data_IF_874026028003
#
_entry.id   IF_874026028003
#
_cell.length_a   1.000
_cell.length_b   1.000
_cell.length_c   1.000
_cell.angle_alpha   90.00
_cell.angle_beta   90.00
_cell.angle_gamma   90.00
#
_symmetry.space_group_name_H-M   'P 1'
#
loop_
_entity.id
_entity.type
_entity.pdbx_description
1 polymer ?
#
# COMPACT_ATOMS: atom_id res chain seq x y z
N UNK A 1 44.46 -20.40 5.30
CA UNK A 1 42.96 -20.99 5.58
C UNK A 1 41.44 -19.94 5.52
N UNK A 2 41.79 -19.22 6.48
CA UNK A 2 40.84 -18.35 6.87
C UNK A 2 40.55 -17.39 5.61
N UNK A 3 41.62 -16.49 5.25
CA UNK A 3 41.40 -15.84 4.28
C UNK A 3 40.56 -16.66 2.97
N UNK A 4 41.31 -17.55 2.78
CA UNK A 4 40.45 -18.95 1.77
C UNK A 4 38.76 -18.62 1.67
N UNK A 5 38.57 -18.81 3.01
CA UNK A 5 37.15 -19.15 3.23
C UNK A 5 36.29 -17.91 2.74
N UNK A 6 37.04 -16.95 3.63
CA UNK A 6 36.36 -15.45 3.35
C UNK A 6 35.95 -15.10 1.91
N UNK A 7 37.03 -15.34 1.12
CA UNK A 7 37.43 -15.32 -0.43
C UNK A 7 36.00 -16.18 -1.42
N UNK A 8 35.92 -17.53 -0.45
CA UNK A 8 35.03 -18.13 -1.29
C UNK A 8 33.43 -17.90 -0.75
N UNK A 9 33.55 -17.48 0.27
CA UNK A 9 32.02 -16.80 0.90
C UNK A 9 31.67 -15.46 0.42
N UNK A 10 32.48 -14.61 -0.26
CA UNK A 10 32.50 -13.39 -0.90
C UNK A 10 31.84 -13.64 -2.28
N UNK A 11 32.27 -14.66 -3.56
CA UNK A 11 32.12 -15.14 -4.31
C UNK A 11 30.84 -15.30 -5.24
N UNK A 12 29.81 -15.76 -4.13
CA UNK A 12 28.38 -15.96 -4.36
C UNK A 12 27.98 -14.28 -5.13
N UNK A 13 28.13 -13.57 -4.00
CA UNK A 13 27.72 -12.12 -3.43
C UNK A 13 28.05 -11.14 -4.56
N UNK A 14 29.08 -11.54 -4.91
CA UNK A 14 30.26 -10.62 -6.26
C UNK A 14 29.53 -11.16 -7.63
N UNK A 15 29.47 -12.52 -7.48
CA UNK A 15 28.92 -13.35 -9.04
C UNK A 15 27.45 -12.91 -9.14
N UNK A 16 26.49 -12.53 -7.91
CA UNK A 16 25.12 -12.59 -8.84
C UNK A 16 25.04 -11.36 -8.27
N UNK A 17 25.26 -10.31 -7.75
CA UNK A 17 24.80 -8.39 -7.23
C UNK A 17 25.20 -8.33 -8.92
N UNK A 18 26.60 -8.75 -9.65
CA UNK A 18 26.54 -8.07 -10.78
C UNK A 18 25.62 -8.41 -11.94
N UNK A 19 24.72 -9.36 -11.91
CA UNK A 19 23.69 -9.83 -12.67
C UNK A 19 22.48 -9.28 -11.88
N UNK A 20 22.23 -8.40 -11.19
CA UNK A 20 21.21 -8.00 -10.34
C UNK A 20 21.14 -6.43 -11.57
N UNK A 21 20.71 -6.13 -12.14
CA UNK A 21 19.85 -5.25 -13.25
C UNK A 21 18.58 -4.53 -12.65
N UNK A 22 18.74 -3.06 -12.71
CA UNK A 22 17.87 -2.07 -12.38
C UNK A 22 16.91 -1.79 -13.87
N UNK A 23 15.72 -2.47 -13.88
CA UNK A 23 14.96 -2.57 -14.89
C UNK A 23 14.35 -1.46 -15.63
N UNK A 24 13.41 -1.30 -14.36
CA UNK A 24 12.99 -0.40 -14.36
C UNK A 24 13.14 1.04 -12.68
N UNK A 25 12.53 2.22 -12.99
CA UNK A 25 12.47 3.04 -12.05
C UNK A 25 11.64 4.16 -11.94
N UNK A 26 10.33 4.09 -10.41
CA UNK A 26 9.24 5.17 -10.67
C UNK A 26 9.33 6.15 -9.48
N UNK A 27 9.65 7.11 -10.38
CA UNK A 27 9.38 8.40 -9.06
C UNK A 27 8.43 8.72 -8.61
N UNK A 28 7.69 8.12 -7.60
CA UNK A 28 6.67 8.76 -7.19
C UNK A 28 6.23 10.26 -6.92
N UNK A 29 7.12 10.98 -5.83
CA UNK A 29 7.14 12.14 -5.51
C UNK A 29 7.72 12.96 -5.04
N UNK A 30 7.93 14.24 -4.36
CA UNK A 30 8.92 14.71 -4.55
C UNK A 30 9.19 14.67 -2.53
N UNK A 31 10.16 14.54 -2.05
CA UNK A 31 10.16 15.09 -0.41
C UNK A 31 10.53 16.32 -0.11
N UNK A 32 9.62 17.07 0.71
CA UNK A 32 9.62 17.97 0.85
C UNK A 32 10.96 18.88 1.65
N UNK A 33 12.01 19.10 1.77
CA UNK A 33 13.33 19.29 2.26
C UNK A 33 12.90 20.35 3.83
N UNK A 34 11.91 20.63 4.15
CA UNK A 34 12.05 21.81 4.66
C UNK A 34 12.12 20.92 6.55
N UNK A 35 13.08 21.81 7.27
CA UNK A 35 13.71 21.31 8.52
C UNK A 35 13.08 21.13 9.52
N UNK A 36 11.34 21.00 9.77
CA UNK A 36 10.17 20.81 10.35
C UNK A 36 9.90 19.60 10.81
N UNK A 37 10.30 18.87 9.91
CA UNK A 37 9.50 17.48 9.61
C UNK A 37 10.97 16.20 10.37
N UNK A 38 11.28 16.14 11.88
CA UNK A 38 12.06 15.04 12.21
C UNK A 38 11.63 13.43 12.80
N UNK A 39 10.32 13.72 11.92
CA UNK A 39 9.63 12.17 12.07
C UNK A 39 8.55 12.01 10.92
N UNK A 40 8.61 12.72 9.73
CA UNK A 40 7.80 12.60 8.61
C UNK A 40 7.70 11.07 7.74
N UNK A 41 7.69 9.98 8.54
CA UNK A 41 7.30 8.25 8.35
C UNK A 41 5.82 8.93 7.57
N UNK A 42 6.12 8.51 6.06
CA UNK A 42 5.25 8.52 5.08
C UNK A 42 4.87 6.78 5.43
N UNK A 43 3.89 6.16 5.79
CA UNK A 43 3.09 5.16 5.19
C UNK A 43 2.91 4.42 3.94
N UNK A 44 4.26 3.46 4.11
CA UNK A 44 4.40 3.02 2.67
C UNK A 44 4.28 1.19 2.98
N UNK A 45 3.91 0.05 2.27
CA UNK A 45 3.25 -1.00 2.37
C UNK A 45 3.56 -1.77 1.02
N UNK A 46 5.12 -2.48 0.67
CA UNK A 46 5.17 -3.21 -0.28
C UNK A 46 5.04 -4.93 -0.14
N UNK A 47 4.01 -5.36 -1.36
CA UNK A 47 3.95 -6.76 -1.04
C UNK A 47 3.37 -7.05 -2.65
N UNK A 48 3.55 -8.66 -2.53
CA UNK A 48 3.31 -9.68 -3.94
C UNK A 48 2.47 -10.35 -3.73
N UNK A 49 1.62 -10.77 -4.46
CA UNK A 49 0.56 -12.14 -5.28
C UNK A 49 1.08 -13.03 -6.15
N UNK A 50 0.68 -13.94 -5.82
CA UNK A 50 0.14 -14.89 -6.92
C UNK A 50 -1.40 -14.73 -7.37
N UNK A 51 -0.84 -13.95 -9.05
CA UNK A 51 -2.52 -13.77 -9.43
C UNK A 51 -3.14 -15.33 -9.74
N UNK A 52 -4.74 -15.06 -8.99
CA UNK A 52 -5.30 -16.17 -8.92
C UNK A 52 -6.35 -16.25 -10.12
N UNK A 53 -6.65 -15.06 -10.56
CA UNK A 53 -7.35 -14.92 -12.00
C UNK A 53 -7.93 -15.99 -12.94
N UNK A 54 -6.63 -17.25 -13.18
CA UNK A 54 -6.42 -17.64 -14.31
C UNK A 54 -6.95 -18.80 -14.34
N UNK A 55 -7.12 -19.80 -12.99
CA UNK A 55 -7.44 -21.22 -12.79
C UNK A 55 -8.73 -21.82 -13.37
N UNK A 56 -9.72 -20.99 -14.59
CA UNK A 56 -10.75 -21.36 -14.79
C UNK A 56 -10.23 -21.47 -16.84
N UNK A 57 -9.09 -21.35 -17.39
CA UNK A 57 -9.02 -21.42 -18.31
C UNK A 57 -7.63 -22.95 -18.46
N UNK A 58 -8.43 -24.31 -17.95
CA UNK A 58 -7.65 -25.62 -18.52
C UNK A 58 -7.29 -25.97 -19.97
N UNK A 59 -6.20 -24.89 -20.53
CA UNK A 59 -5.71 -25.33 -21.72
C UNK A 59 -3.98 -24.66 -21.56
N UNK A 60 -3.08 -25.44 -21.17
CA UNK A 60 -1.79 -25.65 -22.18
C UNK A 60 -0.65 -23.72 -22.18
N UNK A 61 -0.92 -23.43 -20.32
CA UNK A 61 0.66 -22.82 -20.31
C UNK A 61 0.82 -22.48 -18.70
N UNK A 62 1.51 -23.17 -18.27
CA UNK A 62 2.00 -22.89 -16.62
C UNK A 62 2.82 -21.03 -16.31
N UNK A 63 2.25 -20.42 -17.13
CA UNK A 63 2.98 -18.78 -16.76
C UNK A 63 2.27 -18.36 -15.02
N UNK A 64 2.99 -18.75 -13.94
CA UNK A 64 2.43 -18.01 -12.60
C UNK A 64 2.97 -15.97 -13.20
N UNK A 65 1.99 -15.59 -12.55
CA UNK A 65 1.54 -14.37 -13.06
C UNK A 65 1.82 -14.01 -11.65
N UNK A 66 2.59 -13.10 -11.45
CA UNK A 66 2.78 -12.58 -9.95
C UNK A 66 2.21 -10.76 -10.14
N UNK A 67 1.80 -10.33 -9.14
CA UNK A 67 1.26 -9.16 -8.56
C UNK A 67 1.94 -8.49 -7.88
N UNK A 68 3.18 -7.31 -8.03
CA UNK A 68 3.55 -6.49 -7.18
C UNK A 68 2.94 -5.14 -6.46
N UNK A 69 2.30 -4.64 -5.18
CA UNK A 69 1.65 -4.21 -5.11
C UNK A 69 2.64 -2.97 -4.35
N UNK A 70 2.53 -1.79 -4.27
CA UNK A 70 3.09 -0.32 -3.50
C UNK A 70 2.00 0.36 -3.10
N UNK A 71 1.58 0.28 -1.85
CA UNK A 71 0.80 1.44 -1.37
C UNK A 71 1.77 2.31 -0.30
N UNK A 72 1.17 3.73 -0.69
CA UNK A 72 1.66 4.70 0.08
C UNK A 72 0.67 5.89 0.14
N UNK A 73 0.61 6.70 1.04
CA UNK A 73 0.67 8.40 1.41
C UNK A 73 1.31 8.87 0.44
N UNK A 74 0.69 10.01 -0.21
CA UNK A 74 0.91 11.21 -0.67
C UNK A 74 1.49 12.01 0.38
N UNK A 75 2.34 13.05 0.79
CA UNK A 75 2.18 14.14 1.42
C UNK A 75 1.82 15.02 1.53
N UNK A 76 1.10 15.91 2.27
CA UNK A 76 0.07 16.94 2.21
C UNK A 76 1.02 18.02 1.46
N UNK A 77 2.39 17.94 1.71
CA UNK A 77 3.33 19.37 1.40
C UNK A 77 3.91 19.00 -0.08
N UNK A 78 3.79 17.57 -0.97
CA UNK A 78 4.25 17.45 -1.91
C UNK A 78 3.34 17.95 -2.75
N UNK A 79 2.15 17.93 -2.96
CA UNK A 79 1.43 18.55 -4.22
C UNK A 79 -0.16 19.32 -3.50
N UNK A 80 -0.62 20.18 -4.12
CA UNK A 80 -1.29 20.85 -3.01
C UNK A 80 -2.81 19.72 -3.75
N UNK A 81 -3.12 19.83 -5.30
CA UNK A 81 -4.11 19.06 -6.00
C UNK A 81 -4.12 17.25 -5.44
N UNK A 82 -3.00 16.81 -4.97
CA UNK A 82 -3.46 15.72 -4.54
C UNK A 82 -2.98 15.24 -3.15
N UNK A 83 -3.41 16.61 -2.22
CA UNK A 83 -3.27 16.27 -0.91
C UNK A 83 -4.41 15.31 -0.19
N UNK A 84 -4.26 14.70 0.92
CA UNK A 84 -4.84 13.97 1.78
C UNK A 84 -4.82 12.37 0.89
N UNK A 85 -4.14 11.95 -0.19
CA UNK A 85 -4.26 10.63 -1.18
C UNK A 85 -3.16 9.91 -0.34
N UNK A 86 -4.14 8.60 -0.96
CA UNK A 86 -3.41 6.97 -0.50
C UNK A 86 -3.14 6.90 -1.96
N UNK A 87 -1.69 6.93 -2.43
CA UNK A 87 -2.03 6.04 -4.27
C UNK A 87 -1.34 4.58 -3.99
N UNK A 88 -2.21 3.84 -4.71
CA UNK A 88 -1.39 2.69 -5.00
C UNK A 88 -1.47 2.11 -6.31
N UNK A 89 -0.01 1.30 -6.39
CA UNK A 89 0.50 1.36 -7.91
C UNK A 89 0.97 -0.49 -7.79
N UNK A 90 0.38 -1.13 -9.12
CA UNK A 90 0.56 -2.28 -9.21
C UNK A 90 1.01 -2.50 -10.12
N UNK A 91 2.10 -4.06 -10.11
CA UNK A 91 2.64 -4.13 -11.30
C UNK A 91 2.45 -5.78 -11.45
N UNK A 92 2.74 -5.96 -13.01
CA UNK A 92 2.29 -7.34 -12.91
C UNK A 92 3.67 -8.01 -13.67
N UNK A 93 4.03 -9.18 -12.94
CA UNK A 93 5.07 -9.78 -13.69
C UNK A 93 4.92 -10.80 -14.16
N UNK A 94 5.20 -10.88 -15.32
CA UNK A 94 5.28 -12.12 -16.15
C UNK A 94 6.11 -13.61 -15.88
N UNK A 95 6.69 -14.30 -15.48
CA UNK A 95 7.64 -15.28 -15.81
C UNK A 95 7.67 -15.75 -17.87
N UNK A 96 8.21 -14.62 -18.38
CA UNK A 96 8.03 -15.03 -19.70
C UNK A 96 9.75 -15.74 -19.83
N UNK A 97 9.76 -17.03 -20.28
CA UNK A 97 11.06 -18.09 -20.46
C UNK A 97 11.41 -17.57 -22.16
N UNK A 98 10.50 -16.51 -23.00
CA UNK A 98 10.51 -16.79 -24.49
C UNK A 98 10.26 -15.23 -24.95
N UNK A 99 11.30 -14.64 -25.85
CA UNK A 99 11.65 -13.69 -26.67
C UNK A 99 11.04 -12.87 -26.70
N UNK A 100 11.55 -11.65 -27.01
CA UNK A 100 11.35 -10.65 -27.42
C UNK A 100 10.34 -9.30 -27.29
N UNK A 101 10.47 -8.53 -26.33
CA UNK A 101 9.81 -6.86 -26.19
C UNK A 101 8.29 -7.33 -25.62
N UNK A 102 8.34 -6.06 -24.55
CA UNK A 102 6.62 -5.93 -24.36
C UNK A 102 6.01 -6.67 -23.41
N UNK A 103 5.78 -6.26 -22.12
CA UNK A 103 5.83 -4.89 -21.12
C UNK A 103 5.28 -5.63 -19.93
N UNK A 104 6.14 -5.78 -19.14
CA UNK A 104 5.28 -5.47 -17.28
C UNK A 104 4.91 -4.22 -17.27
N UNK A 105 3.11 -4.33 -17.10
CA UNK A 105 2.65 -3.28 -17.68
C UNK A 105 2.19 -2.27 -15.96
N UNK A 106 2.21 -1.24 -15.80
CA UNK A 106 2.37 -1.20 -14.34
C UNK A 106 0.98 0.12 -14.31
N UNK A 107 0.71 -0.10 -13.45
CA UNK A 107 -0.71 0.38 -13.02
C UNK A 107 -1.09 1.69 -11.90
N UNK A 108 -1.78 2.53 -12.27
CA UNK A 108 -1.62 3.07 -10.44
C UNK A 108 -2.99 3.88 -10.61
N UNK A 109 -3.61 4.18 -9.15
CA UNK A 109 -4.98 4.98 -8.84
C UNK A 109 -4.29 5.62 -7.31
N UNK A 110 -5.29 6.84 -7.70
CA UNK A 110 -5.02 7.55 -6.33
C UNK A 110 -6.19 7.62 -5.71
N UNK A 111 -6.13 7.71 -4.28
CA UNK A 111 -7.48 7.34 -2.83
C UNK A 111 -7.43 8.65 -2.90
N UNK A 112 -8.53 9.57 -1.88
CA UNK A 112 -8.89 11.01 -1.68
C UNK A 112 -9.21 10.31 -0.56
N UNK A 113 -8.64 10.89 0.54
CA UNK A 113 -9.42 10.81 1.97
C UNK A 113 -10.38 11.53 2.45
N UNK A 114 -11.28 11.77 2.71
CA UNK A 114 -12.34 12.48 2.91
C UNK A 114 -11.66 13.21 4.10
N UNK A 115 -12.21 14.64 3.49
CA UNK A 115 -11.70 15.91 4.82
C UNK A 115 -12.26 15.42 6.24
N UNK A 116 -11.18 16.07 7.33
CA UNK A 116 -11.74 15.73 8.52
C UNK A 116 -11.22 14.13 9.30
N UNK A 117 -10.41 13.55 8.13
CA UNK A 117 -9.50 12.29 8.54
C UNK A 117 -8.32 12.13 7.77
N UNK A 118 -7.12 11.85 8.24
CA UNK A 118 -5.95 11.46 7.89
C UNK A 118 -5.68 9.99 7.60
N UNK A 119 -4.88 9.66 6.69
CA UNK A 119 -4.16 8.27 6.72
C UNK A 119 -3.30 8.14 7.62
N UNK A 120 -3.08 7.36 9.16
CA UNK A 120 -1.89 7.14 9.68
C UNK A 120 -1.02 6.20 9.29
N UNK A 121 -1.76 5.19 9.25
CA UNK A 121 -0.64 4.14 8.35
C UNK A 121 -1.84 2.94 7.32
N UNK A 122 -0.91 2.49 6.67
CA UNK A 122 -1.82 1.19 5.73
C UNK A 122 -1.03 0.19 5.39
N UNK A 123 -2.01 -1.15 5.11
CA UNK A 123 -1.16 -2.35 4.78
C UNK A 123 -2.12 -2.78 3.61
N UNK A 124 -1.13 -4.06 2.78
CA UNK A 124 -2.25 -4.63 1.80
C UNK A 124 -2.27 -6.06 2.80
N UNK A 125 -3.43 -6.70 2.28
CA UNK A 125 -3.87 -7.47 3.01
C UNK A 125 -4.09 -9.16 2.10
N UNK A 126 -4.69 -9.86 1.93
CA UNK A 126 -4.90 -10.93 1.03
C UNK A 126 -5.68 -10.51 -0.30
N UNK A 127 -5.78 -11.25 -1.28
CA UNK A 127 -6.94 -11.28 -2.37
C UNK A 127 -6.99 -9.69 -2.77
N UNK A 128 -6.20 -9.11 -2.87
CA UNK A 128 -6.57 -7.80 -3.34
C UNK A 128 -7.06 -7.03 -2.42
N UNK A 129 -6.92 -7.05 -1.39
CA UNK A 129 -7.68 -6.12 -0.52
C UNK A 129 -6.56 -5.21 0.12
N UNK A 130 -6.63 -3.66 0.88
CA UNK A 130 -5.63 -3.03 1.55
C UNK A 130 -6.15 -2.64 2.70
N UNK A 131 -5.78 -2.79 4.02
CA UNK A 131 -6.14 -2.21 5.51
C UNK A 131 -5.75 -0.62 5.43
N UNK A 132 -6.71 0.02 5.63
CA UNK A 132 -6.57 1.57 5.71
C UNK A 132 -6.58 2.01 7.43
N UNK A 133 -5.87 2.63 8.07
CA UNK A 133 -5.76 3.00 9.69
C UNK A 133 -5.79 4.80 9.36
N UNK A 134 -7.31 5.27 9.82
CA UNK A 134 -7.61 6.57 9.82
C UNK A 134 -7.41 6.98 11.01
N UNK A 135 -7.32 8.49 11.18
CA UNK A 135 -7.35 9.31 12.29
C UNK A 135 -8.41 10.25 12.21
N UNK A 136 -9.48 10.77 12.79
CA UNK A 136 -10.39 12.00 12.25
C UNK A 136 -9.10 13.28 13.15
N UNK A 137 -9.47 13.94 12.20
CA UNK A 137 -8.48 15.53 12.32
C UNK A 137 -9.67 16.08 12.90
N UNK A 138 -8.83 16.77 14.09
CA UNK A 138 -9.97 17.80 14.99
C UNK A 138 -10.14 18.83 14.51
N UNK A 139 -11.90 18.79 13.78
CA UNK A 139 -12.53 20.16 13.33
C UNK A 139 -13.69 20.40 14.75
N UNK A 140 -12.58 21.81 15.27
CA UNK A 140 -13.12 22.21 16.21
C UNK A 140 -14.54 22.04 17.30
N UNK A 141 -14.37 21.05 18.04
CA UNK A 141 -15.20 20.81 19.14
C UNK A 141 -14.88 19.71 20.00
N UNK A 142 -15.11 19.65 21.34
CA UNK A 142 -14.39 18.60 22.18
C UNK A 142 -15.30 17.01 21.96
N UNK A 143 -15.35 16.45 20.96
CA UNK A 143 -15.78 15.21 20.63
C UNK A 143 -14.39 14.46 21.05
N UNK A 144 -14.58 13.74 20.98
CA UNK A 144 -13.45 12.14 21.50
C UNK A 144 -13.21 11.87 19.86
N UNK A 145 -11.25 12.11 19.85
CA UNK A 145 -10.84 11.78 18.47
C UNK A 145 -11.69 10.41 17.66
N UNK A 146 -12.51 10.43 16.94
CA UNK A 146 -12.69 9.05 16.38
C UNK A 146 -11.54 8.40 15.33
N UNK A 147 -11.19 7.17 15.68
CA UNK A 147 -10.46 6.40 14.73
C UNK A 147 -11.24 5.44 13.35
N UNK A 148 -10.31 5.13 12.26
CA UNK A 148 -11.53 3.75 11.69
C UNK A 148 -10.47 3.07 11.17
N UNK A 149 -10.21 1.40 10.94
CA UNK A 149 -9.75 1.03 10.49
C UNK A 149 -10.89 0.38 8.92
N UNK A 150 -10.17 0.26 7.97
CA UNK A 150 -10.95 0.01 6.55
C UNK A 150 -10.19 -1.05 5.83
N UNK A 151 -11.20 -1.69 5.16
CA UNK A 151 -10.50 -2.84 4.70
C UNK A 151 -11.18 -2.41 2.88
N UNK A 152 -10.51 -2.11 2.00
CA UNK A 152 -10.70 -1.43 0.46
C UNK A 152 -10.26 -3.10 -0.56
N UNK A 153 -11.01 -2.79 -0.97
CA UNK A 153 -10.90 -3.51 -2.41
C UNK A 153 -10.67 -2.98 -3.67
N UNK A 154 -8.96 -3.39 -3.83
CA UNK A 154 -8.11 -3.00 -4.91
C UNK A 154 -8.49 -3.20 -6.01
N UNK A 155 -9.03 -4.18 -6.38
CA UNK A 155 -9.77 -4.15 -8.11
C UNK A 155 -10.56 -4.07 -8.41
N UNK A 156 -12.16 -3.81 -7.57
CA UNK A 156 -12.76 -2.95 -8.45
C UNK A 156 -12.50 -1.26 -8.39
N UNK A 157 -11.29 -0.56 -8.29
CA UNK A 157 -10.59 0.76 -8.34
C UNK A 157 -10.45 0.73 -9.95
N UNK A 158 -10.89 2.28 -10.40
CA UNK A 158 -10.42 2.47 -11.46
C UNK A 158 -8.54 2.98 -11.78
N UNK A 159 -8.00 1.73 -11.79
CA UNK A 159 -6.44 2.00 -12.38
C UNK A 159 -6.14 2.35 -13.54
N UNK A 160 -5.04 3.36 -13.61
CA UNK A 160 -4.56 4.02 -15.10
C UNK A 160 -3.63 3.46 -14.91
N UNK A 161 -3.20 2.70 -16.61
CA UNK A 161 -1.80 2.80 -16.66
C UNK A 161 -0.82 3.64 -16.75
N UNK A 162 0.22 2.80 -16.42
CA UNK A 162 1.49 3.73 -16.09
C UNK A 162 2.57 3.97 -16.80
N UNK A 163 2.65 4.12 -18.30
CA UNK A 163 3.81 4.27 -19.25
C UNK A 163 4.86 4.43 -18.75
N UNK A 164 6.00 3.03 -18.96
CA UNK A 164 7.79 3.21 -18.96
C UNK A 164 7.84 4.64 -18.80
N UNK A 165 8.81 5.37 -18.06
CA UNK A 165 9.32 6.73 -18.50
C UNK A 165 11.08 6.60 -17.72
N UNK A 166 12.14 7.13 -18.76
CA UNK A 166 13.43 6.67 -18.17
C UNK A 166 13.65 8.30 -17.83
N UNK A 167 12.68 9.24 -17.79
CA UNK A 167 13.09 10.58 -16.88
C UNK A 167 12.84 10.87 -15.86
N UNK A 168 13.33 10.98 -14.80
CA UNK A 168 13.04 11.41 -13.93
C UNK A 168 12.31 12.23 -12.89
N UNK A 169 12.34 13.40 -14.43
CA UNK A 169 11.43 14.80 -13.82
C UNK A 169 10.12 14.66 -13.82
N UNK A 170 9.94 13.85 -14.01
CA UNK A 170 8.23 13.27 -14.39
C UNK A 170 8.01 12.26 -13.36
N UNK A 171 7.31 13.26 -11.97
CA UNK A 171 6.36 12.80 -11.39
C UNK A 171 5.14 11.88 -11.12
N UNK A 172 5.03 10.68 -11.87
CA UNK A 172 4.13 9.59 -12.61
C UNK A 172 3.17 9.79 -12.04
N UNK A 173 3.07 10.15 -10.09
CA UNK A 173 1.60 10.56 -9.36
C UNK A 173 0.79 11.56 -9.75
N UNK A 174 1.35 12.80 -10.59
CA UNK A 174 0.64 13.81 -10.99
C UNK A 174 -0.11 13.59 -11.75
N UNK A 175 -0.03 12.88 -13.02
CA UNK A 175 -0.46 12.10 -14.12
C UNK A 175 -1.62 12.10 -13.81
N UNK A 176 -1.83 11.40 -12.37
CA UNK A 176 -3.18 10.67 -12.00
C UNK A 176 -3.75 12.12 -11.17
N UNK A 177 -3.91 12.93 -11.12
CA UNK A 177 -5.04 14.26 -10.79
C UNK A 177 -6.10 14.49 -10.94
N UNK A 178 -6.25 13.93 -11.86
CA UNK A 178 -7.75 14.09 -12.70
C UNK A 178 -8.81 12.82 -12.53
N UNK A 179 -7.99 11.66 -12.08
CA UNK A 179 -8.70 10.25 -12.13
C UNK A 179 -8.52 10.03 -10.43
N UNK A 180 -8.73 11.06 -9.46
CA UNK A 180 -8.26 10.78 -8.18
C UNK A 180 -9.86 10.41 -7.81
N UNK A 181 -10.29 9.23 -6.80
CA UNK A 181 -11.19 8.38 -6.38
C UNK A 181 -11.32 8.91 -5.26
N UNK A 182 -13.02 9.33 -4.70
CA UNK A 182 -12.82 9.36 -3.57
C UNK A 182 -12.90 8.10 -2.80
N UNK A 183 -12.47 8.29 -1.57
CA UNK A 183 -12.53 6.91 -0.15
C UNK A 183 -13.96 6.83 0.17
N UNK A 184 -14.74 5.84 -0.18
CA UNK A 184 -16.45 5.57 0.31
C UNK A 184 -16.49 5.03 1.57
N UNK A 185 -16.68 5.99 2.77
CA UNK A 185 -16.88 5.53 4.67
C UNK A 185 -18.27 5.22 4.55
N UNK A 186 -18.92 5.00 3.86
CA UNK A 186 -20.52 4.06 3.94
C UNK A 186 -20.40 2.83 3.61
N UNK A 187 -19.19 2.00 3.48
CA UNK A 187 -18.99 0.83 2.97
C UNK A 187 -19.17 -0.04 4.48
N UNK A 188 -19.56 -1.11 4.51
CA UNK A 188 -19.70 -2.29 5.39
C UNK A 188 -18.37 -2.65 5.97
N UNK A 189 -17.53 -2.70 5.92
CA UNK A 189 -16.04 -2.91 5.93
C UNK A 189 -15.47 -1.93 6.77
N UNK A 190 -15.98 -0.92 7.24
CA UNK A 190 -15.60 0.33 8.33
C UNK A 190 -15.72 -0.10 10.06
N UNK A 191 -14.45 -0.02 10.20
CA UNK A 191 -14.98 -0.15 12.42
C UNK A 191 -14.34 1.17 12.54
N UNK A 192 -14.44 1.60 13.74
CA UNK A 192 -14.64 2.77 14.18
C UNK A 192 -13.96 2.03 15.87
N UNK A 193 -13.38 3.32 15.56
CA UNK A 193 -11.73 2.79 16.90
C UNK A 193 -11.83 3.98 18.09
N UNK A 194 -12.53 3.99 19.29
CA UNK A 194 -12.88 4.87 20.15
C UNK A 194 -11.68 5.78 20.67
N UNK A 195 -10.45 5.37 20.00
CA UNK A 195 -8.91 5.89 19.90
C UNK A 195 -8.41 6.64 19.39
N UNK A 196 -7.72 7.85 19.44
CA UNK A 196 -6.52 8.33 18.47
C UNK A 196 -5.86 6.55 17.72
N UNK A 197 -5.47 6.42 16.85
CA UNK A 197 -4.75 5.64 16.24
C UNK A 197 -2.73 5.73 16.38
N UNK A 198 -1.99 5.23 15.91
CA UNK A 198 -0.95 5.04 15.82
C UNK A 198 -0.24 3.85 14.77
N UNK A 199 0.67 4.67 14.08
CA UNK A 199 1.30 3.37 13.56
C UNK A 199 2.49 2.54 14.95
N UNK A 200 3.01 1.51 14.26
CA UNK A 200 2.60 0.28 13.04
C UNK A 200 1.37 -0.22 12.81
N UNK A 201 0.72 0.09 11.86
CA UNK A 201 -0.24 -0.94 11.54
C UNK A 201 -0.13 -2.42 11.15
N UNK A 202 -0.02 -3.47 11.43
CA UNK A 202 0.16 -4.88 11.82
C UNK A 202 -0.92 -5.57 11.27
N UNK A 203 -1.15 -6.29 9.74
CA UNK A 203 -1.86 -7.43 9.39
C UNK A 203 -1.14 -8.65 8.98
N UNK A 204 -2.32 -9.51 9.62
CA UNK A 204 -2.26 -11.21 8.54
C UNK A 204 -3.05 -11.77 7.99
N UNK A 205 -2.62 -11.92 6.67
CA UNK A 205 -3.74 -12.38 5.86
C UNK A 205 -3.97 -13.79 6.20
N UNK A 206 -2.71 -14.67 6.45
CA UNK A 206 -2.91 -16.09 7.26
C UNK A 206 -4.23 -16.20 8.25
N UNK A 207 -4.04 -15.21 9.10
CA UNK A 207 -5.27 -15.01 10.43
C UNK A 207 -6.22 -14.85 10.46
N UNK A 208 -6.03 -14.10 9.13
CA UNK A 208 -7.49 -13.02 8.95
C UNK A 208 -7.83 -12.04 10.07
N UNK A 209 -6.59 -11.22 11.02
CA UNK A 209 -6.83 -10.28 11.89
C UNK A 209 -5.40 -9.27 11.39
N UNK A 210 -6.13 -7.94 12.38
CA UNK A 210 -5.07 -6.52 12.03
C UNK A 210 -4.93 -6.26 13.62
N UNK A 211 -4.01 -5.62 13.77
CA UNK A 211 -3.09 -5.53 15.01
C UNK A 211 -2.85 -3.94 15.02
N UNK A 212 -3.44 -2.65 15.64
CA UNK A 212 -3.63 -1.61 15.60
C UNK A 212 -2.82 -1.06 17.38
N UNK A 213 -2.25 -0.18 17.07
CA UNK A 213 -1.82 1.04 18.37
C UNK A 213 -2.52 2.13 18.48
N UNK A 214 -3.37 1.92 19.56
CA UNK A 214 -4.08 3.10 20.16
C UNK A 214 -2.05 4.34 21.08
N UNK A 215 -2.70 5.30 20.77
CA UNK A 215 -2.09 6.69 21.15
C UNK A 215 -2.01 6.24 22.70
N UNK A 216 -2.84 5.31 22.96
CA UNK A 216 -2.47 5.46 25.22
C UNK A 216 -1.70 3.92 25.05
N UNK A 217 -0.58 3.85 23.83
CA UNK A 217 0.39 2.72 24.09
C UNK A 217 -0.49 1.34 24.41
N UNK A 218 -2.00 1.14 23.90
CA UNK A 218 -2.41 -0.14 23.65
C UNK A 218 -2.36 -0.60 22.75
N UNK A 219 -2.20 -2.46 22.43
CA UNK A 219 -2.36 -2.66 21.05
C UNK A 219 -3.91 -3.13 21.07
N UNK A 220 -4.70 -3.12 20.02
CA UNK A 220 -6.01 -3.49 19.68
C UNK A 220 -5.87 -4.72 18.89
N UNK A 221 -6.41 -6.02 18.45
CA UNK A 221 -6.54 -6.56 17.90
C UNK A 221 -7.85 -7.24 17.40
N UNK A 222 -7.74 -6.98 15.86
CA UNK A 222 -9.27 -7.25 15.27
C UNK A 222 -9.00 -8.24 14.36
N UNK A 223 -10.21 -9.74 14.02
CA UNK A 223 -10.30 -10.11 13.41
C UNK A 223 -11.13 -9.58 11.77
N UNK A 224 -10.32 -9.46 11.21
CA UNK A 224 -11.40 -8.61 10.05
C UNK A 224 -12.11 -9.48 8.98
N UNK A 225 -12.50 -10.98 9.04
CA UNK A 225 -13.61 -11.49 8.94
C UNK A 225 -14.80 -11.50 9.24
N UNK A 226 -14.64 -11.20 10.90
CA UNK A 226 -15.94 -11.34 11.27
C UNK A 226 -16.51 -9.78 11.59
N UNK A 227 -17.98 -9.05 11.19
CA UNK A 227 -18.84 -8.10 11.29
C UNK A 227 -18.98 -8.40 12.94
N UNK A 228 -18.52 -6.55 13.35
CA UNK A 228 -18.91 -6.56 14.81
C UNK A 228 -20.33 -7.07 14.70
N UNK A 229 -20.66 -8.31 15.91
CA UNK A 229 -22.28 -7.93 16.32
C UNK A 229 -22.26 -6.72 17.19
N UNK A 230 -23.00 -6.01 16.67
CA UNK A 230 -23.95 -4.64 16.98
C UNK A 230 -23.71 -5.02 18.51
N UNK A 231 -22.98 -4.51 20.03
CA UNK A 231 -23.22 -4.41 21.16
C UNK A 231 -24.53 -3.45 21.55
N UNK A 232 -26.00 -4.33 21.24
CA UNK A 232 -26.99 -3.73 21.76
C UNK A 232 -27.01 -3.12 22.99
N UNK A 233 -26.96 -2.09 23.13
CA UNK A 233 -26.97 -1.38 24.42
C UNK A 233 -28.65 -1.65 24.72
N UNK A 234 -28.25 -2.95 25.90
CA UNK A 234 -29.68 -3.54 26.20
C UNK A 234 -29.13 -4.21 27.62
N UNK A 235 -29.00 -2.98 28.72
CA UNK A 235 -29.18 -3.10 29.84
C UNK A 235 -27.75 -2.10 30.85
#
# INVERSE_FOLDING_TARGET
MESSFKDAFLMPFITISRKILCEDIISLFPFPSSSSCLSSHVPLSVSYYEDSSEVVSADLSCEQKFIDYISFRVPDDSFAEIANCVGIVRRFIHDQSCSNEDHSSSEAVLISIPDGSQCVDLSLYKDGQIVLLLNETASTSESSVGSYMMVVQVDDLPFVSMPRSPCLDNWKILQLKDNVVPLQMENEKVRNISHAVIPPLAVSASRGVACVFAARKRALVYILEEDEDEVSDAE
#
